data_IF_661211068856
#
_entry.id   IF_661211068856
#
_cell.length_a   1.000
_cell.length_b   1.000
_cell.length_c   1.000
_cell.angle_alpha   90.00
_cell.angle_beta   90.00
_cell.angle_gamma   90.00
#
_symmetry.space_group_name_H-M   'P 1'
#
loop_
_entity.id
_entity.type
_entity.pdbx_description
1 polymer ?
#
# COMPACT_ATOMS: atom_id res chain seq x y z
N UNK A 1 -5.83 16.62 -2.70
CA UNK A 1 -4.31 17.21 -1.91
C UNK A 1 -2.85 16.69 -3.21
N UNK A 2 -2.26 17.65 -3.39
CA UNK A 2 -1.23 17.81 -4.33
C UNK A 2 0.16 18.04 -3.68
N UNK A 3 0.73 18.28 -2.22
CA UNK A 3 2.00 18.38 -1.59
C UNK A 3 2.38 16.78 -1.07
N UNK A 4 3.49 17.06 -1.10
CA UNK A 4 4.67 15.69 -0.89
C UNK A 4 4.50 15.38 0.78
N UNK A 5 4.36 14.85 1.37
CA UNK A 5 4.05 13.80 2.71
C UNK A 5 5.59 13.15 3.03
N UNK A 6 6.14 13.63 4.15
CA UNK A 6 7.63 12.71 4.66
C UNK A 6 7.33 12.60 6.37
N UNK A 7 7.69 11.14 6.55
CA UNK A 7 7.28 11.21 7.47
C UNK A 7 8.32 10.13 8.55
N UNK A 8 8.77 10.12 9.99
CA UNK A 8 9.84 10.19 10.10
C UNK A 8 9.67 7.97 10.57
N UNK A 9 10.04 6.95 11.41
CA UNK A 9 9.94 6.22 11.52
C UNK A 9 8.84 5.62 12.67
N UNK A 10 8.30 4.65 12.76
CA UNK A 10 7.13 3.95 13.20
C UNK A 10 5.84 4.76 13.16
N UNK A 11 5.94 5.35 12.01
CA UNK A 11 4.40 6.27 11.48
C UNK A 11 3.32 5.52 10.70
N UNK A 12 1.82 6.05 11.37
CA UNK A 12 1.04 6.22 10.09
C UNK A 12 1.29 7.11 9.38
N UNK A 13 1.65 6.89 7.95
CA UNK A 13 1.93 8.21 7.15
C UNK A 13 1.16 7.81 5.58
N UNK A 14 0.21 8.53 5.64
CA UNK A 14 -0.20 9.12 4.26
C UNK A 14 -0.64 10.42 3.61
N UNK A 15 -0.66 10.30 2.31
CA UNK A 15 -0.85 11.41 1.69
C UNK A 15 -2.05 12.48 1.88
N UNK A 16 -3.00 11.86 2.34
CA UNK A 16 -4.02 12.67 2.72
C UNK A 16 -4.71 11.95 4.50
N UNK A 17 -4.24 10.99 4.37
CA UNK A 17 -4.41 10.59 5.78
C UNK A 17 -3.58 9.96 6.62
N UNK A 18 -3.36 9.92 8.07
CA UNK A 18 -1.89 9.03 8.67
C UNK A 18 -3.03 7.71 9.25
N UNK A 19 -4.06 8.28 9.75
CA UNK A 19 -5.19 6.95 10.43
C UNK A 19 -6.00 7.16 10.12
N UNK A 20 -6.80 6.29 9.43
CA UNK A 20 -8.75 6.21 9.35
C UNK A 20 -9.11 5.65 10.16
N UNK A 21 -9.62 6.10 11.41
CA UNK A 21 -10.21 5.29 12.37
C UNK A 21 -11.94 5.15 12.34
N UNK A 22 -12.06 3.89 11.96
CA UNK A 22 -13.56 3.72 11.66
C UNK A 22 -14.20 4.71 10.46
N UNK A 23 -13.94 6.11 10.06
CA UNK A 23 -14.68 6.80 9.26
C UNK A 23 -14.54 6.12 8.02
N UNK A 24 -15.52 6.49 7.10
CA UNK A 24 -15.82 6.58 5.59
C UNK A 24 -15.37 7.58 4.79
N UNK A 25 -14.12 6.98 4.13
CA UNK A 25 -13.74 7.68 3.14
C UNK A 25 -13.74 7.93 1.35
N UNK A 26 -14.32 8.76 1.34
CA UNK A 26 -15.39 8.53 -0.65
C UNK A 26 -14.21 9.55 -0.98
N UNK A 27 -14.22 9.23 -2.50
CA UNK A 27 -14.03 10.16 -3.81
C UNK A 27 -12.47 11.06 -3.59
N UNK A 28 -11.85 10.53 -3.37
CA UNK A 28 -10.60 11.31 -2.57
C UNK A 28 -9.35 11.00 -3.25
N UNK A 29 -8.27 12.31 -3.64
CA UNK A 29 -7.53 11.86 -4.59
C UNK A 29 -5.87 13.04 -4.27
N UNK A 30 -5.01 11.80 -4.20
CA UNK A 30 -3.71 12.13 -3.25
C UNK A 30 -3.09 12.24 -4.62
N UNK A 31 -2.27 13.28 -4.91
CA UNK A 31 -1.26 13.65 -5.75
C UNK A 31 -0.03 13.68 -5.53
N UNK A 32 0.33 13.95 -3.99
CA UNK A 32 1.42 14.30 -4.28
C UNK A 32 2.49 12.97 -3.65
N UNK A 33 4.07 12.82 -3.30
CA UNK A 33 4.69 11.94 -2.74
C UNK A 33 4.33 11.41 -1.47
N UNK A 34 4.88 10.16 -1.31
CA UNK A 34 4.86 10.04 0.09
C UNK A 34 5.67 9.06 0.68
N UNK A 35 6.65 9.42 1.16
CA UNK A 35 8.09 8.91 2.08
C UNK A 35 7.81 8.88 3.41
N UNK A 36 8.47 7.50 4.32
CA UNK A 36 7.96 6.96 5.38
C UNK A 36 9.72 6.39 5.74
N UNK A 37 9.63 6.29 7.09
CA UNK A 37 11.01 5.75 7.73
C UNK A 37 11.05 4.29 8.18
N UNK A 38 11.87 3.53 8.60
CA UNK A 38 11.50 2.50 9.12
C UNK A 38 10.28 2.04 9.96
N UNK A 39 9.65 0.60 10.16
CA UNK A 39 8.82 0.11 10.82
C UNK A 39 7.65 1.11 10.53
N UNK A 40 6.83 1.62 9.48
CA UNK A 40 6.23 2.46 9.18
C UNK A 40 5.19 1.97 8.49
N UNK A 41 3.80 2.40 8.65
CA UNK A 41 2.62 2.20 7.64
C UNK A 41 2.72 3.16 6.72
N UNK A 42 3.20 3.18 5.46
CA UNK A 42 3.29 4.04 4.55
C UNK A 42 1.95 4.17 3.40
N UNK A 43 1.06 4.86 3.27
CA UNK A 43 0.38 4.56 1.71
C UNK A 43 0.16 6.24 1.10
N UNK A 44 0.29 6.08 0.12
CA UNK A 44 0.30 7.35 -0.96
C UNK A 44 -1.27 7.91 -0.46
N UNK A 45 -2.51 7.25 0.30
CA UNK A 45 -3.69 8.03 0.25
C UNK A 45 -3.58 7.77 2.04
N UNK A 46 -3.94 6.96 2.46
CA UNK A 46 -3.64 5.85 3.74
C UNK A 46 -2.99 5.86 4.54
N UNK A 47 -2.08 5.95 5.59
CA UNK A 47 -1.05 5.30 5.95
C UNK A 47 -1.43 3.99 6.83
N UNK A 48 -3.08 3.99 7.78
CA UNK A 48 -3.51 2.99 8.81
C UNK A 48 -4.62 2.99 8.19
N UNK A 49 -5.24 2.01 7.45
CA UNK A 49 -6.74 1.88 7.27
C UNK A 49 -7.88 1.15 8.16
N UNK A 50 -8.46 1.58 9.44
CA UNK A 50 -9.67 1.36 9.82
C UNK A 50 -10.92 1.28 9.85
N UNK A 51 -11.03 1.90 8.65
CA UNK A 51 -12.66 2.41 8.05
C UNK A 51 -12.97 1.70 6.42
N UNK A 52 -13.72 2.07 6.29
CA UNK A 52 -14.45 2.03 4.54
C UNK A 52 -13.63 3.17 3.69
N UNK A 53 -12.70 2.75 2.61
CA UNK A 53 -12.33 3.52 1.56
C UNK A 53 -12.64 3.38 0.29
N UNK A 54 -13.66 3.97 -0.29
CA UNK A 54 -14.04 3.75 -1.69
C UNK A 54 -14.16 4.95 -3.25
N UNK A 55 -13.91 4.43 -4.26
CA UNK A 55 -13.44 5.62 -5.14
C UNK A 55 -12.59 6.51 -4.87
N UNK A 56 -11.54 5.63 -4.53
CA UNK A 56 -10.34 6.61 -3.61
C UNK A 56 -9.39 6.60 -5.21
N UNK A 57 -7.91 7.32 -5.16
CA UNK A 57 -6.89 7.62 -5.83
C UNK A 57 -5.73 8.61 -5.00
N UNK A 58 -4.85 6.98 -5.71
CA UNK A 58 -3.11 8.15 -4.88
C UNK A 58 -2.87 7.80 -6.91
N UNK A 59 -1.89 9.11 -7.33
CA UNK A 59 -1.08 9.12 -8.15
C UNK A 59 0.44 9.38 -7.99
N UNK A 60 0.75 9.70 -6.77
CA UNK A 60 2.48 9.83 -6.27
C UNK A 60 2.92 8.67 -5.69
N UNK A 61 4.54 8.86 -6.21
CA UNK A 61 5.21 7.93 -5.70
C UNK A 61 5.38 7.38 -4.78
N UNK A 62 5.89 6.41 -3.63
CA UNK A 62 5.63 5.77 -2.37
C UNK A 62 6.95 5.02 -1.99
N UNK A 63 7.15 5.45 -0.73
CA UNK A 63 8.45 4.90 -0.13
C UNK A 63 8.54 4.49 0.95
N UNK A 64 8.98 3.57 1.49
CA UNK A 64 9.23 3.03 2.76
C UNK A 64 10.59 2.66 3.16
N UNK A 65 10.92 2.88 4.43
CA UNK A 65 12.18 2.20 4.92
C UNK A 65 11.90 0.58 5.41
N UNK A 66 12.91 0.11 6.28
CA UNK A 66 12.93 -1.37 6.27
C UNK A 66 12.04 -1.52 7.03
N UNK A 67 11.30 -2.93 7.04
CA UNK A 67 10.17 -3.73 8.25
C UNK A 67 8.86 -3.01 8.22
N UNK A 68 8.60 -1.96 6.78
CA UNK A 68 7.52 -1.35 6.83
C UNK A 68 6.22 -2.04 5.98
N UNK A 69 5.22 -2.06 6.06
CA UNK A 69 3.99 -2.05 5.53
C UNK A 69 3.78 -0.68 4.40
N UNK A 70 4.20 -0.77 3.09
CA UNK A 70 3.89 -0.16 2.03
C UNK A 70 3.13 -0.21 0.80
N UNK A 71 2.36 0.42 0.75
CA UNK A 71 1.24 0.27 -0.25
C UNK A 71 0.91 1.90 -1.46
N UNK A 72 0.56 1.37 -2.54
CA UNK A 72 0.47 2.86 -3.27
C UNK A 72 -0.83 3.84 -3.32
N UNK A 73 -1.66 2.92 -2.52
CA UNK A 73 -2.80 3.46 -1.67
C UNK A 73 -3.24 3.63 -0.21
N UNK A 74 -2.38 2.56 0.57
CA UNK A 74 -2.97 2.25 1.93
C UNK A 74 -1.65 1.01 2.23
N UNK A 75 -1.42 1.55 3.53
CA UNK A 75 0.06 0.95 3.88
C UNK A 75 -0.76 -0.47 4.72
N UNK A 76 -1.36 -0.30 5.30
CA UNK A 76 -2.16 -1.48 5.85
C UNK A 76 -3.74 -1.12 6.14
N UNK A 77 -4.14 -2.26 5.47
CA UNK A 77 -5.96 -2.02 5.67
C UNK A 77 -6.25 -3.03 6.29
N UNK A 78 -6.68 -2.89 7.59
CA UNK A 78 -8.05 -3.54 8.75
C UNK A 78 -6.72 -4.01 9.70
N UNK A 79 -7.95 -4.12 10.89
CA UNK A 79 -7.13 -5.00 12.18
C UNK A 79 -8.32 -6.51 12.08
N UNK A 80 -8.61 -7.35 10.94
CA UNK A 80 -9.59 -8.64 10.69
C UNK A 80 -10.98 -8.22 10.95
N UNK A 81 -11.61 -7.05 10.79
CA UNK A 81 -12.49 -6.16 10.83
C UNK A 81 -13.74 -6.41 9.58
N UNK A 82 -14.59 -5.84 9.20
CA UNK A 82 -15.13 -5.65 7.83
C UNK A 82 -15.07 -4.43 7.03
N UNK A 83 -13.68 -4.08 6.93
CA UNK A 83 -13.18 -2.50 6.50
C UNK A 83 -13.01 -3.01 4.62
N UNK A 84 -13.66 -2.09 3.99
CA UNK A 84 -13.52 -2.37 2.51
C UNK A 84 -12.90 -1.05 2.15
N UNK A 85 -11.96 -1.52 1.13
CA UNK A 85 -11.34 -0.84 -0.32
C UNK A 85 -12.16 -1.34 -1.00
N UNK A 86 -12.95 -0.36 -1.67
CA UNK A 86 -13.77 -1.18 -2.83
C UNK A 86 -13.64 0.47 -4.13
N UNK A 87 -13.47 -0.28 -5.45
CA UNK A 87 -12.91 0.88 -6.29
C UNK A 87 -11.97 1.86 -6.43
N UNK A 88 -11.01 1.45 -6.10
CA UNK A 88 -9.52 2.24 -5.54
C UNK A 88 -8.65 1.95 -6.48
N UNK A 89 -7.66 3.22 -6.63
CA UNK A 89 -6.58 2.75 -7.60
C UNK A 89 -5.45 3.51 -7.01
N UNK A 90 -4.10 2.78 -7.31
CA UNK A 90 -3.09 3.39 -7.43
C UNK A 90 -1.92 3.50 -8.18
N UNK A 91 -1.60 4.72 -9.07
CA UNK A 91 -0.74 4.86 -10.04
C UNK A 91 0.53 4.80 -9.85
N UNK A 92 1.38 5.59 -8.57
CA UNK A 92 2.56 6.07 -8.45
C UNK A 92 3.18 4.79 -8.47
N UNK A 93 4.76 4.90 -8.47
CA UNK A 93 5.45 3.70 -8.06
C UNK A 93 5.50 3.45 -6.41
N UNK A 94 6.26 2.15 -6.05
CA UNK A 94 6.02 2.38 -4.66
C UNK A 94 7.83 1.05 -3.90
N UNK A 95 8.17 1.64 -3.33
CA UNK A 95 9.44 1.52 -3.08
C UNK A 95 9.21 1.05 -1.45
N UNK A 96 9.45 -0.13 -1.24
CA UNK A 96 9.77 -0.81 0.25
C UNK A 96 11.20 -0.98 0.82
N UNK A 97 11.75 -0.91 1.58
CA UNK A 97 13.27 -0.84 2.21
C UNK A 97 13.24 -2.47 2.50
N UNK A 98 14.09 -2.98 3.42
CA UNK A 98 14.30 -4.47 3.18
C UNK A 98 13.52 -5.33 4.74
N UNK A 99 13.11 -6.24 4.26
CA UNK A 99 12.23 -6.91 5.38
C UNK A 99 10.60 -6.57 5.00
N UNK A 100 10.01 -5.87 3.79
CA UNK A 100 9.06 -4.90 4.10
C UNK A 100 8.04 -5.54 3.16
N UNK A 101 6.73 -5.39 3.92
CA UNK A 101 5.44 -6.08 2.55
C UNK A 101 5.17 -4.91 1.35
N UNK A 102 5.31 -5.06 0.45
CA UNK A 102 5.31 -3.96 -0.45
C UNK A 102 4.02 -4.70 -1.56
N UNK A 103 3.26 -3.46 -1.59
CA UNK A 103 2.34 -3.46 -2.98
C UNK A 103 1.77 -2.74 -3.64
N UNK A 104 1.72 -2.86 -4.49
CA UNK A 104 1.05 -1.89 -5.56
C UNK A 104 -0.06 -0.59 -5.16
N UNK A 105 -1.01 -1.50 -4.29
CA UNK A 105 -2.18 -1.17 -3.85
C UNK A 105 -2.09 -0.82 -2.18
N UNK A 106 -1.77 -2.23 -2.10
CA UNK A 106 -1.97 -2.36 -0.38
C UNK A 106 -0.43 -2.80 0.17
N UNK A 107 -0.01 -2.31 1.17
CA UNK A 107 1.40 -3.19 1.86
C UNK A 107 0.88 -4.30 2.38
N UNK A 108 -0.53 -4.30 3.42
CA UNK A 108 -0.47 -5.71 4.32
C UNK A 108 -2.32 -5.56 4.57
N UNK A 109 -3.30 -6.43 3.49
CA UNK A 109 -4.18 -6.67 3.83
C UNK A 109 -4.60 -7.64 4.52
N UNK A 110 -5.71 -7.31 5.69
CA UNK A 110 -6.12 -7.77 6.73
C UNK A 110 -7.90 -8.06 6.36
N UNK A 111 -8.53 -7.54 5.67
CA UNK A 111 -10.03 -7.45 5.37
C UNK A 111 -10.51 -7.38 3.95
N UNK A 112 -10.63 -6.76 3.10
CA UNK A 112 -11.47 -6.63 2.15
C UNK A 112 -10.93 -5.85 1.07
N UNK A 113 -10.39 -6.27 -0.67
CA UNK A 113 -10.14 -5.06 -1.41
C UNK A 113 -11.25 -6.10 -2.38
N UNK A 114 -11.63 -5.10 -3.18
CA UNK A 114 -12.60 -5.28 -4.11
C UNK A 114 -12.75 -4.05 -5.18
N UNK A 115 -12.86 -4.84 -6.27
CA UNK A 115 -13.10 -3.71 -7.81
C UNK A 115 -11.85 -2.46 -7.75
N UNK A 116 -10.31 -3.47 -7.45
CA UNK A 116 -9.21 -2.02 -7.48
C UNK A 116 -8.07 -2.36 -8.00
N UNK A 117 -7.43 -1.45 -8.45
CA UNK A 117 -6.34 -1.76 -8.98
C UNK A 117 -4.66 -1.05 -8.79
N UNK A 118 -3.99 -1.07 -9.60
CA UNK A 118 -2.21 -0.54 -9.23
C UNK A 118 -1.61 -0.80 -10.39
N UNK A 119 -1.51 0.24 -10.87
CA UNK A 119 -0.83 0.34 -12.24
C UNK A 119 0.91 0.67 -11.88
N UNK A 120 1.15 1.34 -11.00
CA UNK A 120 2.58 1.53 -10.55
C UNK A 120 3.58 0.32 -10.91
N UNK A 121 4.86 0.58 -10.61
CA UNK A 121 6.13 -0.34 -10.57
C UNK A 121 6.32 -0.83 -9.15
N UNK A 122 6.27 -1.96 -8.51
CA UNK A 122 7.00 -2.43 -7.27
C UNK A 122 8.06 -3.06 -6.87
N UNK A 123 9.11 -2.44 -6.17
CA UNK A 123 10.20 -2.85 -5.92
C UNK A 123 10.77 -2.63 -4.26
N UNK A 124 11.49 -3.34 -3.47
CA UNK A 124 11.84 -3.86 -2.32
C UNK A 124 13.14 -4.43 -2.40
N UNK A 125 13.72 -4.12 -0.86
CA UNK A 125 15.16 -4.54 -0.95
C UNK A 125 15.24 -6.07 -0.39
N UNK A 126 16.13 -6.24 0.54
CA UNK A 126 16.42 -7.98 0.38
C UNK A 126 15.17 -8.13 1.72
N UNK A 127 14.83 -9.99 1.54
CA UNK A 127 14.21 -10.48 2.45
C UNK A 127 12.39 -9.67 2.41
N UNK A 128 12.22 -8.68 1.18
CA UNK A 128 10.70 -8.17 0.89
C UNK A 128 9.66 -8.96 0.87
N UNK A 129 8.78 -8.88 0.63
CA UNK A 129 7.15 -9.75 -0.02
C UNK A 129 7.01 -8.56 -1.09
N UNK A 130 7.14 -8.60 -2.31
CA UNK A 130 6.50 -7.85 -2.95
C UNK A 130 5.00 -8.47 -3.99
N UNK A 131 4.34 -7.37 -3.82
CA UNK A 131 2.70 -8.04 -4.78
C UNK A 131 2.76 -6.50 -5.71
N UNK A 132 1.99 -7.16 -7.19
CA UNK A 132 1.99 -6.25 -7.91
C UNK A 132 0.61 -4.97 -7.25
N UNK A 133 -0.20 -6.14 -6.35
CA UNK A 133 -1.87 -5.40 -6.15
C UNK A 133 -1.33 -5.03 -4.47
N UNK A 134 -0.70 -6.81 -3.51
CA UNK A 134 -0.86 -6.46 -2.43
C UNK A 134 0.28 -7.17 -1.53
N UNK A 135 1.13 -6.39 -1.04
CA UNK A 135 2.56 -7.37 -0.56
C UNK A 135 2.19 -8.72 0.17
N UNK A 136 1.40 -8.14 1.02
CA UNK A 136 0.85 -9.58 2.33
C UNK A 136 -0.43 -9.39 2.39
N UNK A 137 -1.08 -10.50 2.14
CA UNK A 137 -2.70 -10.49 2.19
C UNK A 137 -3.14 -11.71 3.49
N UNK A 138 -4.26 -11.46 4.26
CA UNK A 138 -4.42 -11.92 5.24
C UNK A 138 -6.14 -12.18 5.03
N UNK A 139 -6.62 -11.10 4.16
CA UNK A 139 -8.09 -10.63 3.84
C UNK A 139 -8.40 -11.29 2.48
N UNK A 140 -9.57 -11.01 2.50
CA UNK A 140 -10.53 -11.41 0.83
C UNK A 140 -9.78 -10.48 -0.35
N UNK A 141 -9.67 -10.88 -1.45
CA UNK A 141 -9.39 -9.78 -2.55
C UNK A 141 -10.42 -10.59 -3.86
N UNK A 142 -10.62 -9.76 -4.74
CA UNK A 142 -12.21 -10.21 -5.43
C UNK A 142 -11.69 -9.05 -6.76
N UNK A 143 -12.10 -9.43 -7.75
CA UNK A 143 -11.84 -8.61 -8.72
C UNK A 143 -11.10 -7.48 -9.33
N UNK A 144 -10.02 -7.51 -8.15
CA UNK A 144 -9.00 -6.93 -8.55
C UNK A 144 -7.66 -7.11 -9.84
N UNK A 145 -7.04 -6.18 -10.13
CA UNK A 145 -5.95 -6.05 -10.85
C UNK A 145 -4.58 -5.29 -10.99
N UNK A 146 -3.61 -5.87 -11.01
CA UNK A 146 -2.45 -5.14 -10.90
C UNK A 146 -1.66 -4.96 -12.24
N UNK A 147 -1.13 -4.28 -12.94
CA UNK A 147 -0.65 -4.07 -14.30
C UNK A 147 0.90 -3.57 -14.16
N UNK A 148 1.23 -3.17 -12.92
CA UNK A 148 2.66 -2.63 -12.58
C UNK A 148 3.25 -4.06 -12.49
N UNK A 149 4.94 -3.75 -12.90
CA UNK A 149 6.08 -4.34 -12.81
C UNK A 149 6.32 -4.90 -11.36
N UNK A 150 6.75 -6.13 -11.02
CA UNK A 150 6.84 -6.07 -9.74
C UNK A 150 8.78 -6.72 -10.02
N UNK A 151 9.94 -6.12 -9.53
CA UNK A 151 11.02 -5.93 -9.36
C UNK A 151 11.93 -6.22 -8.29
N UNK A 152 12.97 -6.88 -7.91
CA UNK A 152 13.36 -7.14 -6.71
C UNK A 152 14.70 -6.57 -6.98
N UNK A 153 15.30 -6.10 -6.08
CA UNK A 153 16.64 -5.06 -5.76
C UNK A 153 17.98 -5.87 -5.65
N UNK A 154 17.10 -7.14 -4.77
CA UNK A 154 18.38 -8.03 -4.29
C UNK A 154 18.20 -8.99 -4.75
N UNK A 155 19.63 -9.91 -4.63
CA UNK A 155 19.18 -11.43 -4.89
C UNK A 155 18.39 -12.57 -3.57
N UNK A 156 17.83 -11.48 -2.85
CA UNK A 156 17.44 -12.20 -1.42
C UNK A 156 16.18 -12.05 -1.37
N UNK A 157 14.99 -12.30 -2.64
CA UNK A 157 13.98 -12.01 -2.29
C UNK A 157 13.20 -13.18 -1.28
N UNK A 158 12.08 -12.90 -0.32
CA UNK A 158 11.43 -13.62 0.54
C UNK A 158 10.20 -14.37 -0.29
N UNK A 159 9.65 -13.24 -0.65
CA UNK A 159 8.31 -13.61 -1.85
C UNK A 159 8.25 -12.44 -2.95
N UNK A 160 7.89 -12.95 -3.68
CA UNK A 160 6.97 -11.93 -4.99
C UNK A 160 5.78 -12.71 -5.67
N UNK A 161 5.17 -11.51 -6.39
CA UNK A 161 4.07 -12.52 -7.37
C UNK A 161 3.45 -11.60 -7.89
N UNK A 162 2.86 -11.73 -8.84
CA UNK A 162 1.93 -10.73 -10.32
C UNK A 162 0.75 -9.77 -9.68
N UNK A 163 0.44 -10.26 -8.72
CA UNK A 163 -0.88 -9.97 -7.99
C UNK A 163 -0.28 -9.48 -6.23
N UNK A 164 0.18 -10.97 -5.86
CA UNK A 164 0.01 -11.09 -4.27
C UNK A 164 1.17 -11.59 -3.83
N UNK A 165 1.95 -11.01 -2.79
CA UNK A 165 3.85 -11.21 -2.73
C UNK A 165 3.46 -12.60 -1.80
N UNK A 166 2.44 -12.05 -0.62
CA UNK A 166 2.18 -13.48 0.04
C UNK A 166 0.71 -13.71 0.56
N UNK A 167 0.53 -14.95 0.66
CA UNK A 167 -1.09 -15.00 0.82
C UNK A 167 -1.85 -15.88 1.79
#
# INVERSE_FOLDING_TARGET
MTGDVVGGASGNIGGLIGHNFGGNTEYVVARGKVSGGNLSYVGGLVGYNDGDLSSAEASGDVSGGANSFVGGLVGTNGDFVDHRINSASAKGNVVGGSQSSVGGLVGQNNSFITNSLANGQVSGGTYARLGGLVGLNMGDLLNSVAYGNVKFVSNYAQSYGGLVGVN
#
